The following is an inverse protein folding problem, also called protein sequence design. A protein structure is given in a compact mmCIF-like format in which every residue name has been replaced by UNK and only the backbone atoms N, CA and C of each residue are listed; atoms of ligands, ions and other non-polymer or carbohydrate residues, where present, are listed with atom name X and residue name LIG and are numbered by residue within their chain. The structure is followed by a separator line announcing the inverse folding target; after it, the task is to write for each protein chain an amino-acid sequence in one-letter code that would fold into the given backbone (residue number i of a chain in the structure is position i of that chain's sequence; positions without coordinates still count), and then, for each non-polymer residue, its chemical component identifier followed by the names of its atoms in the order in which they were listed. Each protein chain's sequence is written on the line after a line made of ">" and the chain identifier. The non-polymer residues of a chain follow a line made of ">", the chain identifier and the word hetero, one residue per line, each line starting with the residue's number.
data_IF_773278813604
#
_entry.id   IF_773278813604
#
_cell.length_a   1.000
_cell.length_b   1.000
_cell.length_c   1.000
_cell.angle_alpha   90.00
_cell.angle_beta   90.00
_cell.angle_gamma   90.00
#
_symmetry.space_group_name_H-M   'P 1'
#
loop_
_entity.id
_entity.type
_entity.pdbx_description
1 polymer ?
#
# COMPACT_ATOMS: atom_id res chain seq x y z
N UNK A 1 -19.30 1.91 17.58
CA UNK A 1 -19.55 1.01 17.46
C UNK A 1 -19.02 -0.71 17.61
N UNK A 2 -18.76 -1.36 18.02
CA UNK A 2 -18.41 -2.47 17.89
C UNK A 2 -17.60 -3.49 16.81
N UNK A 3 -18.29 -3.33 15.59
CA UNK A 3 -18.30 -3.73 14.31
C UNK A 3 -17.48 -2.88 13.61
N UNK A 4 -17.30 -1.17 13.74
CA UNK A 4 -16.09 -0.78 12.88
C UNK A 4 -15.15 -0.99 13.14
N UNK A 5 -14.72 -0.27 11.38
CA UNK A 5 -13.22 -0.39 11.31
C UNK A 5 -12.54 0.59 12.12
N UNK A 6 -11.49 0.44 12.60
CA UNK A 6 -10.58 1.15 13.78
C UNK A 6 -11.61 1.29 14.92
N UNK A 7 -12.23 1.08 15.74
CA UNK A 7 -12.89 0.87 16.53
C UNK A 7 -12.22 0.10 18.29
N UNK A 8 -11.94 0.83 19.20
CA UNK A 8 -10.81 0.38 20.21
C UNK A 8 -11.76 0.41 21.27
N UNK A 9 -11.84 -0.81 22.61
CA UNK A 9 -12.20 -0.13 23.41
C UNK A 9 -11.89 -0.08 24.44
N UNK A 10 -10.08 0.57 24.03
CA UNK A 10 -9.46 0.84 25.51
C UNK A 10 -8.82 2.20 24.47
N UNK A 11 -8.49 3.18 24.82
CA UNK A 11 -8.16 4.68 24.43
C UNK A 11 -6.50 4.57 24.13
N UNK A 12 -5.86 3.41 24.99
CA UNK A 12 -4.49 2.53 24.62
C UNK A 12 -3.78 1.47 23.95
N UNK A 13 -4.76 0.97 23.02
CA UNK A 13 -4.47 -0.23 22.38
C UNK A 13 -3.92 -0.08 21.13
N UNK A 14 -2.77 -0.34 21.33
CA UNK A 14 -2.27 -0.89 19.86
C UNK A 14 -2.53 -1.04 18.49
N UNK A 15 -3.55 -1.76 18.31
CA UNK A 15 -4.35 -2.67 17.65
C UNK A 15 -6.14 -2.46 17.56
N UNK A 16 -6.94 -1.91 16.64
CA UNK A 16 -8.25 -1.42 17.16
C UNK A 16 -8.99 -3.50 16.76
N UNK A 17 -10.00 -3.14 16.96
CA UNK A 17 -10.59 -4.60 17.40
C UNK A 17 -10.26 -5.41 16.03
N UNK A 18 -10.75 -5.16 15.28
CA UNK A 18 -10.17 -5.62 13.73
C UNK A 18 -9.28 -6.51 13.56
N UNK A 19 -8.05 -5.34 13.75
CA UNK A 19 -6.55 -6.17 13.45
C UNK A 19 -6.34 -6.67 15.01
N UNK A 20 -6.68 -6.84 15.58
CA UNK A 20 -6.48 -7.70 17.21
C UNK A 20 -7.10 -8.66 16.81
N UNK A 21 -8.64 -9.33 16.31
CA UNK A 21 -8.91 -10.03 15.78
C UNK A 21 -7.96 -10.86 15.08
N UNK A 22 -7.65 -10.15 13.60
CA UNK A 22 -6.97 -10.55 12.78
C UNK A 22 -5.40 -11.09 12.90
N UNK A 23 -4.82 -10.39 14.20
CA UNK A 23 -3.51 -10.59 14.36
C UNK A 23 -3.85 -12.08 16.23
N UNK A 24 -4.72 -12.35 16.38
CA UNK A 24 -4.57 -13.09 17.64
C UNK A 24 -5.80 -14.59 17.00
N UNK A 25 -6.38 -14.39 16.57
CA UNK A 25 -7.74 -15.25 16.00
C UNK A 25 -7.80 -15.57 15.02
N UNK A 26 -7.38 -15.09 13.83
CA UNK A 26 -7.28 -15.86 12.15
C UNK A 26 -8.75 -15.54 11.61
N UNK A 27 -9.75 -14.71 12.54
CA UNK A 27 -10.84 -14.64 11.84
C UNK A 27 -11.49 -12.79 11.38
N UNK A 28 -10.98 -13.47 9.83
CA UNK A 28 -11.59 -12.55 8.77
C UNK A 28 -12.88 -12.94 8.55
N UNK A 29 -14.16 -11.84 8.78
CA UNK A 29 -15.23 -12.00 8.42
C UNK A 29 -14.61 -10.32 6.91
N UNK A 30 -15.16 -11.23 5.77
CA UNK A 30 -15.52 -10.34 4.74
C UNK A 30 -16.58 -9.07 4.63
N UNK A 31 -16.31 -8.13 5.76
CA UNK A 31 -17.06 -7.24 5.88
C UNK A 31 -17.03 -6.63 4.70
N UNK A 32 -18.13 -6.62 3.87
CA UNK A 32 -18.21 -5.58 2.20
C UNK A 32 -18.83 -4.50 2.41
N UNK A 33 -17.58 -3.77 2.72
CA UNK A 33 -17.31 -2.56 2.99
C UNK A 33 -17.91 -2.12 1.16
N UNK A 34 -18.95 -1.91 1.04
CA UNK A 34 -19.70 -1.75 -0.63
C UNK A 34 -19.35 -0.17 -0.90
N UNK A 35 -17.77 1.01 -0.53
CA UNK A 35 -17.55 1.83 -0.65
C UNK A 35 -16.60 1.33 -2.24
N UNK A 36 -17.73 1.89 -3.44
CA UNK A 36 -17.06 1.54 -4.53
C UNK A 36 -15.69 2.46 -4.84
N UNK A 37 -14.75 2.27 -5.28
CA UNK A 37 -13.44 2.69 -5.53
C UNK A 37 -13.36 3.61 -6.40
N UNK A 38 -14.79 3.80 -7.28
CA UNK A 38 -14.77 4.66 -8.22
C UNK A 38 -15.37 5.98 -7.91
N UNK A 39 -16.10 6.13 -6.43
CA UNK A 39 -16.22 7.33 -5.53
C UNK A 39 -15.96 7.85 -5.03
N UNK A 40 -14.30 7.09 -4.85
CA UNK A 40 -13.27 8.04 -3.76
C UNK A 40 -12.68 8.71 -5.35
N UNK A 41 -12.57 7.81 -6.48
CA UNK A 41 -11.50 8.58 -7.47
C UNK A 41 -12.43 9.66 -8.13
N UNK A 42 -13.58 9.72 -8.29
CA UNK A 42 -14.43 10.77 -8.77
C UNK A 42 -14.67 11.79 -8.09
N UNK A 43 -14.57 11.41 -6.44
CA UNK A 43 -14.12 12.64 -5.35
C UNK A 43 -12.84 13.60 -5.71
N UNK A 44 -11.78 12.47 -5.81
CA UNK A 44 -10.72 13.57 -6.14
C UNK A 44 -10.41 13.85 -7.16
N UNK A 45 -10.99 13.28 -8.26
CA UNK A 45 -10.88 14.20 -9.68
C UNK A 45 -11.88 15.61 -9.89
N UNK A 46 -12.95 15.80 -8.88
CA UNK A 46 -13.59 17.31 -8.99
C UNK A 46 -12.33 18.24 -8.32
N UNK A 47 -11.62 17.57 -7.62
CA UNK A 47 -10.56 18.27 -6.54
C UNK A 47 -9.13 18.97 -7.17
N UNK A 48 -8.58 20.15 -7.07
CA UNK A 48 -7.35 20.20 -7.53
C UNK A 48 -5.89 19.78 -6.59
N UNK A 49 -6.76 19.48 -5.62
CA UNK A 49 -5.54 18.96 -4.46
C UNK A 49 -4.84 17.64 -5.18
N UNK A 50 -3.84 17.74 -4.99
CA UNK A 50 -2.53 16.63 -4.96
C UNK A 50 -2.74 15.13 -4.66
N UNK A 51 -2.60 14.29 -5.25
CA UNK A 51 -3.15 13.02 -4.42
C UNK A 51 -2.06 12.26 -4.62
N UNK A 52 -1.50 11.81 -3.36
CA UNK A 52 -0.44 10.37 -3.06
C UNK A 52 -0.99 9.29 -2.88
N UNK A 53 -0.78 8.58 -4.33
CA UNK A 53 -0.98 7.42 -4.27
C UNK A 53 -0.53 6.34 -4.15
N UNK A 54 -0.81 5.64 -2.75
CA UNK A 54 0.28 4.60 -1.97
C UNK A 54 -0.35 3.42 -2.47
N UNK A 55 0.65 2.32 -3.01
CA UNK A 55 1.00 1.01 -3.25
C UNK A 55 1.67 0.75 -2.69
N UNK A 56 2.10 -0.62 -2.40
CA UNK A 56 2.85 -1.47 -1.89
C UNK A 56 3.78 -1.84 -2.66
N UNK A 57 5.51 -2.21 -2.83
CA UNK A 57 6.01 -3.21 -3.77
C UNK A 57 5.36 -4.24 -3.93
N UNK A 58 5.11 -5.03 -3.36
CA UNK A 58 4.20 -6.68 -3.60
C UNK A 58 3.05 -6.06 -4.44
N UNK A 59 2.08 -5.17 -4.50
CA UNK A 59 1.08 -4.87 -5.03
C UNK A 59 0.87 -3.70 -6.46
N UNK A 60 2.31 -3.67 -7.20
CA UNK A 60 2.28 -2.90 -8.13
C UNK A 60 2.05 -4.14 -9.45
N UNK A 61 0.93 -4.02 -9.76
CA UNK A 61 0.45 -4.46 -10.51
C UNK A 61 -0.81 -3.99 -11.96
N UNK A 62 -1.14 -4.51 -12.63
CA UNK A 62 -2.47 -4.07 -13.57
C UNK A 62 -3.35 -3.34 -12.97
N UNK A 63 -4.34 -3.86 -11.88
CA UNK A 63 -5.32 -3.62 -11.23
C UNK A 63 -4.79 -2.08 -10.54
N UNK A 64 -4.26 -2.34 -9.36
CA UNK A 64 -3.51 -0.79 -9.04
C UNK A 64 -2.84 0.17 -9.79
N UNK A 65 -2.26 -0.12 -11.02
CA UNK A 65 -1.66 0.66 -12.47
C UNK A 65 -2.79 1.56 -12.47
N UNK A 66 -3.73 0.64 -12.79
CA UNK A 66 -5.16 0.96 -13.50
C UNK A 66 -5.80 2.11 -12.79
N UNK A 67 -6.09 1.47 -11.77
CA UNK A 67 -6.75 2.59 -10.73
C UNK A 67 -5.81 4.02 -10.34
N UNK A 68 -4.56 3.79 -10.51
CA UNK A 68 -3.27 5.48 -10.21
C UNK A 68 -3.64 6.12 -11.76
N UNK A 69 -4.14 4.90 -12.53
CA UNK A 69 -3.51 6.03 -14.07
C UNK A 69 -5.31 6.95 -14.30
N UNK A 70 -6.79 6.37 -13.54
CA UNK A 70 -7.73 6.79 -13.86
C UNK A 70 -7.56 7.90 -13.01
N UNK A 71 -7.16 8.22 -11.99
CA UNK A 71 -6.99 9.86 -10.78
C UNK A 71 -6.46 10.81 -11.87
N UNK A 72 -7.05 11.83 -12.26
CA UNK A 72 -6.86 12.71 -13.21
C UNK A 72 -6.86 13.70 -12.82
N UNK A 73 -6.71 14.32 -11.27
CA UNK A 73 -6.08 15.19 -10.23
C UNK A 73 -4.40 15.46 -10.43
N UNK A 74 -3.38 16.20 -10.52
CA UNK A 74 -2.21 16.02 -9.90
C UNK A 74 -2.11 15.25 -9.02
N UNK A 75 -1.18 14.07 -9.54
CA UNK A 75 -0.61 12.54 -8.69
C UNK A 75 0.72 12.56 -8.32
N UNK A 76 1.14 11.48 -7.40
CA UNK A 76 2.57 11.34 -7.07
C UNK A 76 1.70 9.61 -6.82
N UNK A 77 2.64 9.20 -7.27
CA UNK A 77 3.13 7.52 -6.97
C UNK A 77 4.04 7.65 -5.76
N UNK A 78 3.17 6.70 -4.80
CA UNK A 78 4.14 6.08 -3.29
C UNK A 78 4.36 4.92 -3.47
N UNK A 79 5.63 4.66 -3.28
CA UNK A 79 5.92 3.02 -3.26
C UNK A 79 6.34 2.58 -2.29
N UNK A 80 5.63 2.70 -0.72
CA UNK A 80 6.05 1.59 0.30
C UNK A 80 6.12 0.26 0.27
N UNK A 81 6.65 0.04 1.49
CA UNK A 81 7.79 -1.16 1.99
C UNK A 81 8.79 -1.22 1.17
N UNK A 82 9.64 -0.40 0.80
CA UNK A 82 11.11 -0.14 0.15
C UNK A 82 11.78 -1.47 0.85
N UNK A 83 11.80 -1.23 2.06
CA UNK A 83 12.51 -2.24 2.82
C UNK A 83 12.69 -3.48 2.76
N UNK A 84 11.49 -4.01 1.89
CA UNK A 84 11.47 -5.66 1.67
C UNK A 84 12.51 -5.43 0.28
N UNK A 85 12.74 -4.44 -0.41
CA UNK A 85 13.52 -4.48 -1.86
C UNK A 85 14.62 -5.25 -1.81
N UNK A 86 14.87 -6.44 -1.84
CA UNK A 86 16.93 -6.74 -2.03
C UNK A 86 17.59 -5.88 -2.52
N UNK A 87 18.89 -5.56 -1.89
CA UNK A 87 19.81 -4.86 -2.13
C UNK A 87 20.51 -4.72 -3.36
N UNK A 88 20.41 -5.87 -3.70
CA UNK A 88 20.79 -6.13 -5.32
C UNK A 88 19.87 -5.08 -6.44
N UNK A 89 18.83 -4.68 -6.23
CA UNK A 89 18.04 -3.71 -7.14
C UNK A 89 18.01 -2.36 -6.86
N UNK A 90 18.37 -1.99 -7.74
CA UNK A 90 18.52 -0.22 -7.05
C UNK A 90 17.32 0.09 -7.70
N UNK A 91 17.42 1.36 -6.76
CA UNK A 91 15.67 2.05 -6.88
C UNK A 91 15.43 2.65 -8.14
N UNK A 92 16.73 2.96 -8.10
CA UNK A 92 16.40 3.74 -9.94
C UNK A 92 16.10 3.18 -10.97
N UNK A 93 16.41 1.78 -10.91
CA UNK A 93 16.37 0.50 -11.95
C UNK A 93 14.63 0.56 -11.29
N UNK A 94 14.35 0.07 -10.90
CA UNK A 94 13.15 -0.16 -10.04
C UNK A 94 12.24 1.08 -10.88
N UNK A 95 12.41 2.13 -10.61
CA UNK A 95 11.37 3.13 -10.98
C UNK A 95 11.51 3.35 -12.27
N UNK A 96 12.97 3.44 -12.81
CA UNK A 96 12.93 3.38 -14.42
C UNK A 96 11.76 2.34 -15.50
N UNK A 97 11.96 1.51 -14.19
CA UNK A 97 11.25 -0.45 -15.13
C UNK A 97 9.57 -0.08 -14.79
N UNK A 98 9.20 0.50 -13.60
CA UNK A 98 7.93 0.97 -13.39
C UNK A 98 7.45 2.30 -14.71
N UNK A 99 8.12 3.35 -14.41
CA UNK A 99 8.05 3.92 -15.97
C UNK A 99 7.90 3.75 -17.11
N UNK A 100 8.62 2.80 -17.62
CA UNK A 100 8.85 2.48 -18.88
C UNK A 100 7.66 1.09 -18.83
N UNK A 101 7.20 0.32 -17.80
CA UNK A 101 6.10 -0.82 -17.88
C UNK A 101 4.86 -0.06 -18.03
N UNK A 102 4.42 1.02 -16.95
CA UNK A 102 3.21 1.44 -16.73
C UNK A 102 3.02 2.43 -17.42
N UNK A 103 4.22 3.49 -18.01
CA UNK A 103 3.59 4.92 -18.73
C UNK A 103 3.61 5.56 -17.42
N UNK A 104 4.15 5.83 -16.12
CA UNK A 104 3.67 6.99 -15.48
C UNK A 104 4.79 8.03 -15.77
N UNK A 105 4.23 8.86 -16.18
CA UNK A 105 4.91 10.03 -16.39
C UNK A 105 5.15 10.92 -15.14
N UNK A 106 4.72 10.77 -13.97
CA UNK A 106 4.90 11.93 -12.53
C UNK A 106 5.73 11.12 -11.74
N UNK A 107 5.98 12.27 -11.00
CA UNK A 107 6.84 11.66 -9.69
C UNK A 107 7.26 10.13 -8.71
N UNK A 108 7.71 9.87 -8.45
CA UNK A 108 7.79 8.49 -7.79
C UNK A 108 8.43 8.62 -6.43
N UNK A 109 7.77 8.35 -5.79
CA UNK A 109 8.60 8.48 -3.81
C UNK A 109 8.35 7.25 -4.08
N UNK A 110 9.75 6.71 -3.15
CA UNK A 110 9.80 5.24 -2.44
C UNK A 110 9.99 5.21 -1.23
N UNK A 111 9.67 4.72 -0.04
CA UNK A 111 9.52 4.97 1.67
C UNK A 111 9.28 3.81 2.06
N UNK A 112 9.49 3.38 3.51
CA UNK A 112 9.20 2.42 4.49
C UNK A 112 9.17 2.98 5.81
N UNK A 113 7.74 2.99 6.08
CA UNK A 113 6.95 3.45 7.44
C UNK A 113 7.90 2.85 8.42
N UNK A 114 7.90 1.57 8.19
CA UNK A 114 8.58 0.32 9.00
C UNK A 114 10.09 0.64 9.94
N UNK A 115 10.71 1.36 8.51
CA UNK A 115 12.67 1.43 8.88
C UNK A 115 12.35 3.11 9.13
N UNK A 116 11.25 3.91 8.78
CA UNK A 116 11.24 4.75 8.83
C UNK A 116 12.58 5.87 7.69
N UNK A 117 11.89 4.93 6.83
CA UNK A 117 13.05 5.59 5.53
C UNK A 117 12.46 6.54 4.88
N UNK A 118 12.92 7.52 4.60
CA UNK A 118 12.08 8.53 3.60
C UNK A 118 10.66 8.98 3.93
N UNK A 119 10.10 8.84 5.48
CA UNK A 119 8.43 8.90 5.76
C UNK A 119 8.16 10.22 5.24
N UNK A 120 9.34 10.94 5.36
CA UNK A 120 9.00 12.44 5.47
C UNK A 120 8.93 13.20 4.14
N UNK A 121 9.26 12.19 3.21
CA UNK A 121 9.54 12.90 1.72
C UNK A 121 8.03 13.05 1.02
N UNK A 122 7.04 12.56 1.51
CA UNK A 122 5.86 13.33 1.09
C UNK A 122 5.67 14.91 1.77
N UNK A 123 5.73 15.14 2.96
CA UNK A 123 5.69 16.89 3.93
C UNK A 123 6.51 17.84 3.08
N UNK A 124 7.82 17.33 2.67
CA UNK A 124 8.79 17.98 1.91
C UNK A 124 8.67 18.03 0.80
N UNK A 125 8.29 16.86 -0.35
CA UNK A 125 7.42 17.22 -1.35
C UNK A 125 5.96 18.63 -1.13
N UNK A 126 5.34 18.12 -0.66
CA UNK A 126 4.51 19.59 -0.47
C UNK A 126 5.02 20.47 0.14
N UNK A 127 5.97 20.65 0.65
CA UNK A 127 6.36 22.00 1.16
C UNK A 127 6.93 22.69 -0.12
N UNK A 128 8.31 22.02 -0.96
CA UNK A 128 8.67 22.45 -2.25
C UNK A 128 7.92 22.92 -3.22
N UNK A 129 6.84 21.75 -3.01
CA UNK A 129 5.82 22.12 -4.71
C UNK A 129 4.36 23.46 -3.86
N UNK A 130 4.32 24.09 -2.43
CA UNK A 130 3.76 24.67 -1.73
C UNK A 130 2.24 24.00 -2.09
N UNK A 131 1.91 22.90 -1.62
CA UNK A 131 0.64 21.87 -1.85
C UNK A 131 0.48 22.44 -0.29
N UNK A 132 -0.71 23.32 0.29
CA UNK A 132 -1.08 22.81 1.81
C UNK A 132 -1.56 21.65 1.83
N UNK A 133 -2.84 21.38 0.85
CA UNK A 133 -3.51 20.21 1.37
C UNK A 133 -3.45 19.01 0.15
N UNK A 134 -3.58 17.61 0.75
CA UNK A 134 -3.02 16.98 -0.56
C UNK A 134 -4.06 15.31 0.01
N UNK A 135 -4.70 14.79 -0.80
CA UNK A 135 -5.08 13.21 -0.43
C UNK A 135 -3.78 12.36 -0.22
N UNK A 136 -4.22 11.34 1.04
CA UNK A 136 -3.65 10.13 0.66
C UNK A 136 -4.43 8.97 0.71
N UNK A 137 -4.22 7.99 -1.13
CA UNK A 137 -5.41 7.56 -1.02
C UNK A 137 -4.25 5.81 -1.75
N UNK A 138 -5.13 5.07 -1.73
CA UNK A 138 -4.39 3.70 -2.07
C UNK A 138 -5.24 2.74 -1.14
N UNK A 139 -4.34 1.42 -1.56
CA UNK A 139 -5.56 0.34 -1.68
C UNK A 139 -5.70 -0.37 -0.28
N UNK A 140 -6.16 -0.78 0.53
CA UNK A 140 -6.43 -1.81 1.52
C UNK A 140 -4.58 -2.80 1.79
N UNK A 141 -4.47 -2.24 3.04
CA UNK A 141 -2.82 -2.87 3.44
C UNK A 141 -1.78 -2.52 2.70
N UNK A 142 -1.88 -1.14 2.64
CA UNK A 142 -1.00 -0.59 1.08
C UNK A 142 0.37 0.02 2.10
N UNK A 143 -0.48 0.02 3.62
CA UNK A 143 0.88 0.99 4.47
C UNK A 143 0.46 2.19 5.04
N UNK A 144 -0.61 2.75 4.44
CA UNK A 144 -1.34 4.61 4.83
C UNK A 144 -1.64 4.29 5.83
N UNK A 145 -2.27 3.76 6.89
CA UNK A 145 -2.60 3.81 8.46
C UNK A 145 -0.94 3.81 9.12
N UNK A 146 0.01 3.05 8.91
CA UNK A 146 1.18 2.89 9.31
C UNK A 146 2.06 4.20 8.75
N UNK A 147 2.03 4.81 7.53
CA UNK A 147 2.41 5.98 7.04
C UNK A 147 1.99 7.59 8.03
N UNK A 148 0.96 7.61 7.91
CA UNK A 148 0.38 8.67 8.97
C UNK A 148 0.60 8.47 10.65
N UNK A 149 0.31 7.53 11.04
CA UNK A 149 1.07 7.35 12.33
C UNK A 149 2.85 7.68 12.28
N UNK A 150 3.21 7.42 11.41
CA UNK A 150 5.00 7.53 11.26
C UNK A 150 5.04 9.16 11.28
N UNK A 151 3.76 9.44 10.59
CA UNK A 151 4.50 11.14 9.74
C UNK A 151 3.65 11.60 11.46
N UNK A 152 2.73 11.43 11.96
CA UNK A 152 2.07 12.14 12.92
C UNK A 152 2.89 12.19 14.38
N UNK A 153 3.41 11.00 14.66
CA UNK A 153 4.49 10.43 15.51
C UNK A 153 3.84 9.41 16.52
N UNK A 154 2.53 9.53 16.55
CA UNK A 154 1.94 8.37 17.45
C UNK A 154 1.03 9.22 18.29
N UNK A 155 1.23 10.45 18.75
CA UNK A 155 0.44 10.58 19.50
C UNK A 155 -1.03 11.97 19.87
N UNK A 156 -1.02 12.03 18.95
CA UNK A 156 -2.12 13.38 18.72
C UNK A 156 -2.85 13.67 17.43
N UNK A 157 -3.41 12.58 16.73
CA UNK A 157 -4.22 12.74 15.43
C UNK A 157 -5.59 13.21 15.98
N UNK A 158 -5.64 14.56 15.89
CA UNK A 158 -7.15 14.83 16.39
C UNK A 158 -7.76 15.15 14.72
N UNK A 159 -8.56 13.84 14.43
CA UNK A 159 -9.01 13.69 13.39
C UNK A 159 -10.60 14.26 13.20
N UNK A 160 -10.24 15.13 12.68
CA UNK A 160 -11.63 15.99 11.92
C UNK A 160 -12.16 15.38 11.07
N UNK A 161 -13.42 14.28 11.11
CA UNK A 161 -14.15 14.09 10.11
C UNK A 161 -14.37 15.31 9.56
N UNK A 162 -14.78 15.54 7.98
CA UNK A 162 -15.53 16.31 7.19
C UNK A 162 -16.73 15.56 7.06
N UNK A 163 -17.61 16.36 8.16
CA UNK A 163 -19.00 15.80 8.01
C UNK A 163 -20.13 15.89 6.77
N UNK A 164 -19.79 16.35 5.96
CA UNK A 164 -20.41 16.74 4.64
C UNK A 164 -20.11 16.21 3.29
N UNK A 165 -19.54 14.98 3.50
CA UNK A 165 -19.66 13.73 2.34
C UNK A 165 -20.01 12.50 2.53
N UNK A 166 -20.59 11.88 1.68
CA UNK A 166 -21.11 10.24 1.88
C UNK A 166 -20.15 9.41 2.19
N UNK A 167 -18.59 9.44 1.73
CA UNK A 167 -17.85 9.29 2.24
C UNK A 167 -16.58 9.59 3.46
N UNK A 168 -16.10 9.01 4.42
CA UNK A 168 -15.90 9.64 5.31
C UNK A 168 -13.99 9.91 5.10
N UNK A 169 -13.73 10.74 4.93
CA UNK A 169 -12.65 11.86 4.43
C UNK A 169 -12.21 12.00 6.10
N UNK A 170 -10.71 11.61 6.24
CA UNK A 170 -10.54 12.01 7.44
C UNK A 170 -9.06 13.31 6.95
N UNK A 171 -9.35 14.58 7.89
CA UNK A 171 -8.38 15.53 7.76
C UNK A 171 -7.07 15.03 8.83
N UNK A 172 -5.89 15.31 8.50
CA UNK A 172 -4.78 15.05 9.46
C UNK A 172 -3.91 16.16 9.19
N UNK A 173 -4.09 17.33 10.38
CA UNK A 173 -3.31 18.63 10.22
C UNK A 173 -1.97 18.10 10.62
N UNK A 174 -0.76 18.51 10.12
CA UNK A 174 0.40 18.17 10.32
C UNK A 174 1.69 19.51 9.80
N UNK A 175 1.42 20.44 10.91
CA UNK A 175 1.90 21.73 11.29
C UNK A 175 0.73 22.68 10.23
N UNK A 176 1.68 23.25 9.36
CA UNK A 176 0.76 24.16 7.86
C UNK A 176 0.45 23.15 6.71
N UNK A 177 0.50 22.11 7.21
CA UNK A 177 -0.10 21.19 5.71
C UNK A 177 -1.22 20.49 6.58
N UNK A 178 -2.14 19.86 5.55
CA UNK A 178 -2.92 18.42 5.55
C UNK A 178 -3.10 17.54 4.68
N UNK A 179 -2.37 16.61 5.16
CA UNK A 179 -3.27 15.13 4.73
C UNK A 179 -4.55 14.61 4.32
N UNK A 180 -5.43 14.29 3.54
CA UNK A 180 -6.66 14.21 3.74
C UNK A 180 -6.73 12.53 3.32
N UNK A 181 -7.08 11.47 4.64
CA UNK A 181 -6.88 10.35 4.35
C UNK A 181 -8.34 9.65 3.85
N UNK A 182 -7.99 8.90 2.39
CA UNK A 182 -9.11 7.86 2.24
C UNK A 182 -9.21 6.72 2.40
N UNK A 183 -11.00 6.61 2.48
CA UNK A 183 -10.98 4.69 1.79
C UNK A 183 -10.14 4.38 1.18
N UNK A 184 -9.68 3.05 2.00
CA UNK A 184 -8.36 2.07 1.48
C UNK A 184 -9.26 1.51 0.20
N UNK A 185 -8.79 1.87 -1.16
CA UNK A 185 -9.59 0.38 -2.13
C UNK A 185 -9.31 -0.78 -2.34
N UNK A 186 -10.40 -1.32 -2.76
CA UNK A 186 -10.87 -2.70 -2.55
C UNK A 186 -10.38 -3.67 -3.47
N UNK A 187 -9.77 -4.53 -3.88
CA UNK A 187 -8.79 -5.36 -4.73
C UNK A 187 -10.36 -5.88 -4.99
N UNK A 188 -10.16 -6.29 -6.21
CA UNK A 188 -11.43 -7.28 -7.51
C UNK A 188 -11.46 -8.36 -6.75
N UNK A 189 -10.09 -9.10 -6.53
CA UNK A 189 -10.02 -10.19 -6.14
C UNK A 189 -8.58 -10.78 -5.47
N UNK A 190 -8.84 -10.31 -4.33
CA UNK A 190 -7.72 -10.27 -3.13
C UNK A 190 -7.33 -11.55 -2.86
N UNK A 191 -5.91 -11.98 -3.60
CA UNK A 191 -5.44 -13.48 -2.86
C UNK A 191 -5.16 -13.61 -1.61
N UNK A 192 -5.78 -12.46 -0.46
CA UNK A 192 -5.94 -13.14 0.80
C UNK A 192 -7.07 -13.37 1.27
N UNK A 193 -8.30 -13.22 0.57
CA UNK A 193 -9.41 -14.21 0.34
C UNK A 193 -9.26 -15.59 0.02
N UNK A 194 -8.22 -15.81 -0.49
CA UNK A 194 -8.25 -17.58 -0.29
C UNK A 194 -7.60 -18.34 0.98
N UNK A 195 -8.70 -18.77 1.75
CA UNK A 195 -8.67 -19.54 2.88
C UNK A 195 -7.52 -19.98 3.73
N UNK A 196 -6.41 -19.66 3.29
CA UNK A 196 -4.94 -20.26 3.69
C UNK A 196 -4.11 -18.78 4.15
N UNK A 197 -4.66 -19.00 5.97
CA UNK A 197 -3.82 -17.96 7.05
C UNK A 197 -2.49 -17.79 6.67
N UNK A 198 -1.84 -19.07 6.82
CA UNK A 198 -0.38 -19.93 6.52
C UNK A 198 -0.15 -19.27 5.20
N UNK A 199 -0.40 -18.84 3.87
CA UNK A 199 0.12 -18.97 2.78
C UNK A 199 -0.29 -17.36 2.71
N UNK A 200 -1.25 -16.58 3.52
CA UNK A 200 -1.17 -15.23 3.38
C UNK A 200 -0.07 -14.72 3.70
N UNK A 201 0.32 -15.03 5.27
CA UNK A 201 1.80 -14.65 5.76
C UNK A 201 2.95 -15.05 4.95
N UNK A 202 3.05 -16.48 4.23
CA UNK A 202 4.30 -16.42 3.47
C UNK A 202 4.48 -15.11 2.72
N UNK A 203 3.01 -15.08 1.13
CA UNK A 203 3.30 -14.23 0.69
C UNK A 203 3.37 -12.55 0.92
N UNK A 204 3.09 -11.88 2.37
CA UNK A 204 3.23 -10.57 2.52
C UNK A 204 4.37 -10.50 3.31
N UNK A 205 5.82 -10.58 3.19
CA UNK A 205 6.77 -10.86 3.61
C UNK A 205 7.22 -9.62 4.48
N UNK A 206 7.49 -9.82 5.67
CA UNK A 206 7.97 -8.76 7.03
C UNK A 206 9.07 -8.10 6.91
N UNK A 207 10.50 -8.33 6.25
CA UNK A 207 11.67 -8.80 5.97
C UNK A 207 11.89 -8.67 4.92
N UNK A 208 13.22 -8.02 4.14
CA UNK A 208 13.67 -8.46 3.07
C UNK A 208 13.64 -9.46 2.50
N UNK A 209 13.22 -9.43 1.38
CA UNK A 209 13.29 -10.61 0.32
C UNK A 209 14.74 -11.02 0.07
N UNK A 210 15.29 -12.45 0.19
CA UNK A 210 16.56 -12.85 -0.19
C UNK A 210 16.50 -13.64 -1.13
N UNK A 211 17.34 -13.34 -2.40
CA UNK A 211 17.11 -14.48 -3.39
C UNK A 211 17.58 -15.49 -3.26
N UNK A 212 17.05 -17.03 -3.46
CA UNK A 212 17.33 -18.74 -3.43
C UNK A 212 17.84 -18.61 -5.04
N UNK A 213 19.20 -18.85 -5.84
CA UNK A 213 19.55 -19.66 -6.57
C UNK A 213 19.87 -20.96 -6.37
N UNK A 214 19.29 -21.31 -7.85
CA UNK A 214 19.13 -22.99 -7.85
C UNK A 214 20.12 -23.06 -9.39
N UNK A 215 21.01 -24.06 -9.55
CA UNK A 215 21.45 -24.33 -11.25
C UNK A 215 20.32 -25.72 -11.21
N UNK A 216 19.61 -25.59 -12.17
CA UNK A 216 19.05 -26.30 -12.61
C UNK A 216 19.21 -27.08 -13.67
N UNK A 217 18.59 -28.62 -14.11
CA UNK A 217 18.75 -29.37 -15.01
C UNK A 217 17.95 -29.44 -16.03
N UNK A 218 17.85 -29.38 -17.52
CA UNK A 218 16.70 -29.48 -18.55
C UNK A 218 15.48 -30.07 -17.77
N UNK A 219 14.80 -29.46 -18.40
CA UNK A 219 12.88 -29.55 -18.00
C UNK A 219 12.83 -30.03 -16.39
N UNK A 220 13.36 -28.76 -15.51
CA UNK A 220 13.09 -29.44 -13.73
C UNK A 220 12.01 -28.35 -13.52
N UNK A 221 11.03 -29.04 -12.68
CA UNK A 221 10.10 -28.36 -12.13
C UNK A 221 10.48 -27.97 -10.68
N UNK A 222 9.91 -26.81 -10.58
CA UNK A 222 9.70 -25.74 -9.27
C UNK A 222 8.27 -25.91 -9.03
N UNK A 223 7.97 -26.04 -7.66
CA UNK A 223 6.27 -26.09 -7.26
C UNK A 223 6.43 -25.55 -6.27
N UNK A 224 6.15 -24.04 -6.42
CA UNK A 224 5.99 -22.91 -5.00
C UNK A 224 3.95 -23.15 -4.56
N UNK A 225 4.16 -23.85 -3.56
CA UNK A 225 3.30 -23.72 -2.33
C UNK A 225 2.21 -24.43 -2.87
N UNK A 226 2.19 -25.78 -3.65
CA UNK A 226 0.97 -25.87 -5.11
C UNK A 226 -0.05 -24.68 -5.37
N UNK A 227 0.90 -23.37 -5.42
CA UNK A 227 -0.02 -22.23 -6.09
C UNK A 227 0.67 -22.29 -7.62
N UNK A 228 2.21 -22.30 -7.22
CA UNK A 228 2.83 -22.12 -8.84
C UNK A 228 4.06 -23.44 -9.18
N UNK A 229 3.44 -23.43 -10.63
CA UNK A 229 4.21 -24.50 -11.29
C UNK A 229 5.46 -23.58 -12.33
N UNK A 230 6.62 -23.51 -12.19
CA UNK A 230 7.69 -23.15 -13.01
C UNK A 230 8.39 -24.12 -13.26
N UNK A 231 8.51 -24.53 -14.76
CA UNK A 231 9.35 -25.30 -15.42
C UNK A 231 9.85 -25.16 -16.44
N UNK A 232 11.58 -25.30 -15.96
CA UNK A 232 12.75 -24.49 -16.89
C UNK A 232 13.36 -26.24 -17.96
N UNK A 233 13.15 -25.33 -19.27
CA UNK A 233 13.78 -25.99 -20.25
C UNK A 233 14.61 -25.98 -20.91
N UNK A 234 16.15 -25.37 -20.25
CA UNK A 234 17.39 -25.62 -20.59
C UNK A 234 18.04 -25.63 -19.11
N UNK A 235 19.45 -25.73 -19.39
CA UNK A 235 20.71 -25.83 -18.41
C UNK A 235 20.93 -24.24 -18.13
N UNK A 236 20.14 -24.07 -16.54
CA UNK A 236 20.38 -22.27 -16.51
C UNK A 236 20.98 -22.37 -14.92
N UNK A 237 20.80 -21.06 -14.63
CA UNK A 237 21.09 -20.39 -13.14
C UNK A 237 19.55 -19.82 -13.24
N UNK A 238 18.82 -20.69 -12.30
CA UNK A 238 17.38 -19.55 -11.41
C UNK A 238 17.39 -19.13 -11.03
N UNK A 239 17.03 -17.67 -10.30
CA UNK A 239 17.00 -17.05 -9.08
C UNK A 239 15.43 -16.80 -8.84
N UNK A 240 14.99 -16.83 -7.74
CA UNK A 240 13.48 -16.45 -7.10
C UNK A 240 13.87 -15.88 -6.07
N UNK A 241 12.96 -14.40 -6.15
CA UNK A 241 13.02 -13.29 -5.06
C UNK A 241 11.82 -13.45 -3.92
#
# INVERSE_FOLDING_TARGET
>A
NQNEPGYTPKNDAKYCMRCFKMNNYGQIKPEKVNKNNQDVINLMNKSTSTVFFLTDILNINAETMQTFQSITAPKILVISKSDIIPNEISGDKLIKSLQETYHVTTDIIALSAKKHVYTKSILKYMENNNIQKAYLAGYTNCGKSTLINEITGKNDITTSSSVNTTLDFINIPIGSLTLMDTPGFNYQEPLYNETNLSLVKKINPSTMIKPKSYQTKENQVFIIEDMLEFQNFGQNKVIFY
#
